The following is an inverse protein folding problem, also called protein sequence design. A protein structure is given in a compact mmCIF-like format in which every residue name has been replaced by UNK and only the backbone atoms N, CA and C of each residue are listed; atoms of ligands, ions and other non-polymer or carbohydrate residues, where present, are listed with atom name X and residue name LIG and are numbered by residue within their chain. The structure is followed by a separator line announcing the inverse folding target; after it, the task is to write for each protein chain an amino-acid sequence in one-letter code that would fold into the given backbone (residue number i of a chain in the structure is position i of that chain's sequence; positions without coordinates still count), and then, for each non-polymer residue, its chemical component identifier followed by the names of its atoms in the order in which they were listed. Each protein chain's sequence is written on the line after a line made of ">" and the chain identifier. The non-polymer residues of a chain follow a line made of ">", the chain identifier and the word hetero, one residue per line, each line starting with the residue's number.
data_IF_173700383902
#
_entry.id   IF_173700383902
#
_cell.length_a   1.000
_cell.length_b   1.000
_cell.length_c   1.000
_cell.angle_alpha   90.00
_cell.angle_beta   90.00
_cell.angle_gamma   90.00
#
_symmetry.space_group_name_H-M   'P 1'
#
loop_
_entity.id
_entity.type
_entity.pdbx_description
1 polymer ?
#
# COMPACT_ATOMS: atom_id res chain seq x y z
N UNK A 1 -0.42 -2.08 7.38
CA UNK A 1 -1.22 -3.42 6.74
C UNK A 1 -0.35 -4.63 6.93
N UNK A 2 -0.79 -5.36 7.56
CA UNK A 2 0.00 -6.58 7.63
C UNK A 2 0.09 -7.72 6.67
N UNK A 3 1.14 -8.33 6.90
CA UNK A 3 1.12 -9.42 5.86
C UNK A 3 -0.12 -10.85 5.98
N UNK A 4 -0.61 -10.54 6.99
CA UNK A 4 -1.68 -11.38 7.12
C UNK A 4 -2.57 -11.33 6.01
N UNK A 5 -3.04 -10.04 5.55
CA UNK A 5 -3.75 -9.87 4.32
C UNK A 5 -3.51 -10.64 3.17
N UNK A 6 -1.89 -10.59 3.05
CA UNK A 6 -1.78 -11.24 1.48
C UNK A 6 -1.81 -12.75 1.68
N UNK A 7 -1.67 -13.57 3.27
CA UNK A 7 -1.26 -14.72 3.18
C UNK A 7 -3.30 -15.28 3.26
N UNK A 8 -4.07 -14.39 4.04
CA UNK A 8 -5.58 -14.76 4.24
C UNK A 8 -6.07 -15.01 2.36
N UNK A 9 -5.49 -13.89 1.57
CA UNK A 9 -6.11 -13.91 0.16
C UNK A 9 -5.53 -14.97 -0.82
N UNK A 10 -4.16 -15.32 -0.51
CA UNK A 10 -3.49 -16.58 -1.18
C UNK A 10 -4.44 -18.35 -0.74
N UNK A 11 -4.58 -18.44 1.16
CA UNK A 11 -5.25 -19.43 1.28
C UNK A 11 -6.76 -19.21 0.68
N UNK A 12 -7.57 -18.25 0.70
CA UNK A 12 -8.59 -17.88 0.05
C UNK A 12 -8.79 -18.25 -1.67
N UNK A 13 -7.99 -18.02 -2.26
CA UNK A 13 -7.59 -18.18 -3.57
C UNK A 13 -7.28 -19.91 -4.13
N UNK A 14 -6.74 -20.56 -3.16
CA UNK A 14 -6.66 -22.14 -2.66
C UNK A 14 -7.17 -22.30 -2.89
N UNK A 15 -8.59 -22.19 -1.75
CA UNK A 15 -9.81 -22.80 -1.68
C UNK A 15 -10.18 -22.82 -2.82
N UNK A 16 -10.24 -21.15 -3.10
CA UNK A 16 -11.39 -21.43 -4.55
C UNK A 16 -11.12 -22.41 -5.94
N UNK A 17 -9.82 -22.49 -5.84
CA UNK A 17 -9.27 -23.67 -6.81
C UNK A 17 -9.83 -24.78 -6.96
N UNK A 18 -9.29 -25.36 -5.46
CA UNK A 18 -9.64 -26.61 -4.86
C UNK A 18 -11.44 -26.95 -5.41
N UNK A 19 -12.32 -26.19 -5.23
CA UNK A 19 -13.73 -25.68 -5.11
C UNK A 19 -14.47 -25.67 -6.99
N UNK A 20 -13.29 -25.49 -7.93
CA UNK A 20 -13.33 -25.25 -9.27
C UNK A 20 -13.71 -23.98 -9.69
N UNK A 21 -13.62 -23.11 -8.46
CA UNK A 21 -13.95 -21.85 -8.84
C UNK A 21 -12.82 -20.81 -9.24
N UNK A 22 -12.39 -20.91 -10.63
CA UNK A 22 -11.22 -20.43 -11.08
C UNK A 22 -11.19 -19.11 -11.58
N UNK A 23 -11.80 -18.73 -11.65
CA UNK A 23 -12.27 -16.71 -11.71
C UNK A 23 -12.30 -16.29 -10.54
N UNK A 24 -12.73 -16.72 -9.22
CA UNK A 24 -12.47 -16.31 -7.82
C UNK A 24 -11.20 -16.68 -7.72
N UNK A 25 -10.55 -17.71 -7.44
CA UNK A 25 -8.98 -18.13 -7.49
C UNK A 25 -7.80 -16.94 -7.81
N UNK A 26 -8.15 -16.84 -9.30
CA UNK A 26 -7.63 -15.79 -9.85
C UNK A 26 -7.99 -14.26 -9.55
N UNK A 27 -8.86 -13.94 -9.14
CA UNK A 27 -9.09 -13.17 -8.86
C UNK A 27 -8.37 -12.73 -7.36
N UNK A 28 -8.22 -13.41 -6.33
CA UNK A 28 -7.49 -13.81 -5.02
C UNK A 28 -6.05 -14.08 -5.50
N UNK A 29 -5.49 -14.35 -6.42
CA UNK A 29 -4.50 -14.47 -6.42
C UNK A 29 -3.61 -13.45 -6.65
N UNK A 30 -4.43 -12.80 -7.71
CA UNK A 30 -4.32 -10.87 -7.88
C UNK A 30 -4.10 -10.10 -7.07
N UNK A 31 -4.95 -10.03 -6.16
CA UNK A 31 -4.87 -9.04 -5.07
C UNK A 31 -3.73 -9.42 -3.98
N UNK A 32 -3.24 -10.73 -3.44
CA UNK A 32 -2.17 -11.51 -3.55
C UNK A 32 -1.12 -10.30 -3.83
N UNK A 33 -0.89 -10.58 -5.32
CA UNK A 33 0.39 -9.46 -5.82
C UNK A 33 0.48 -8.43 -5.43
N UNK A 34 -0.62 -8.05 -5.79
CA UNK A 34 -0.46 -6.58 -5.63
C UNK A 34 -0.68 -5.95 -3.70
N UNK A 35 -1.01 -6.74 -2.81
CA UNK A 35 -0.51 -6.69 -2.17
C UNK A 35 1.24 -6.56 -1.20
N UNK A 36 1.41 -7.69 -2.11
CA UNK A 36 2.78 -7.81 -2.11
C UNK A 36 3.97 -6.60 -2.23
N UNK A 37 3.31 -6.42 -3.65
CA UNK A 37 4.61 -5.44 -4.14
C UNK A 37 3.99 -3.93 -3.30
N UNK A 38 2.91 -3.74 -3.03
CA UNK A 38 2.33 -2.88 -1.78
C UNK A 38 2.80 -2.44 -1.02
N UNK A 39 3.62 -3.47 -0.02
CA UNK A 39 4.19 -3.90 1.01
C UNK A 39 5.83 -3.71 0.84
N UNK A 40 6.10 -3.77 -0.28
CA UNK A 40 7.73 -3.59 -0.84
C UNK A 40 7.75 -1.96 -0.92
N UNK A 41 6.82 -1.27 -1.82
CA UNK A 41 6.43 -0.23 -2.01
C UNK A 41 6.76 0.89 -0.71
N UNK A 42 5.80 0.29 0.27
CA UNK A 42 5.62 0.92 1.44
C UNK A 42 7.07 0.62 2.20
N UNK A 43 7.70 -0.33 2.33
CA UNK A 43 9.12 -0.58 2.60
C UNK A 43 9.84 0.65 2.08
N UNK A 44 9.70 0.25 0.50
CA UNK A 44 10.51 1.21 0.14
C UNK A 44 10.74 2.82 0.95
N UNK A 45 9.18 3.12 0.56
CA UNK A 45 9.22 4.44 0.97
C UNK A 45 9.48 5.25 2.53
N UNK A 46 9.45 4.22 2.85
CA UNK A 46 9.69 4.46 4.66
C UNK A 46 11.51 4.33 4.71
N UNK A 47 12.23 3.83 3.72
CA UNK A 47 13.75 3.06 3.63
C UNK A 47 14.18 4.80 3.51
N UNK A 48 13.40 5.67 1.92
CA UNK A 48 14.04 6.93 1.36
C UNK A 48 13.14 7.80 1.92
N UNK A 49 12.31 8.28 3.12
CA UNK A 49 11.46 9.16 3.26
C UNK A 49 12.35 10.38 3.41
N UNK A 50 13.15 10.01 4.61
CA UNK A 50 14.23 11.29 4.99
C UNK A 50 15.91 12.10 4.22
N UNK A 51 15.99 10.67 2.85
CA UNK A 51 16.83 11.02 2.18
C UNK A 51 16.35 11.68 0.98
N UNK A 52 15.12 11.40 0.18
CA UNK A 52 14.64 11.36 -1.34
C UNK A 52 12.86 11.16 -1.10
N UNK A 53 12.33 12.37 -0.02
CA UNK A 53 11.16 12.19 0.24
C UNK A 53 9.99 12.51 -1.26
N UNK A 54 10.65 12.93 -2.70
CA UNK A 54 10.06 12.65 -4.14
C UNK A 54 10.25 11.29 -3.94
N UNK A 55 11.00 10.50 -3.74
CA UNK A 55 10.72 9.04 -4.51
C UNK A 55 9.79 8.44 -3.03
N UNK A 56 10.17 8.34 -2.44
CA UNK A 56 9.03 8.21 -0.99
C UNK A 56 7.46 8.39 -1.78
N UNK A 57 7.28 9.67 -2.12
CA UNK A 57 5.69 10.16 -2.43
C UNK A 57 5.58 9.10 -3.75
N UNK A 58 6.38 9.39 -4.78
CA UNK A 58 6.23 8.45 -5.98
C UNK A 58 5.96 7.00 -5.85
N UNK A 59 7.05 6.28 -4.55
CA UNK A 59 6.60 4.77 -4.13
C UNK A 59 4.80 4.39 -3.48
N UNK A 60 4.65 5.20 -2.54
CA UNK A 60 3.63 5.66 -1.63
C UNK A 60 2.55 5.94 -3.18
N UNK A 61 2.44 6.92 -3.89
CA UNK A 61 1.16 6.58 -5.36
C UNK A 61 1.24 5.06 -5.83
N UNK A 62 2.01 4.99 -5.89
CA UNK A 62 2.24 3.12 -6.87
C UNK A 62 1.12 2.28 -5.68
N UNK A 63 1.63 2.63 -4.39
CA UNK A 63 1.08 1.59 -3.72
C UNK A 63 -0.46 1.67 -3.35
N UNK A 64 -0.48 2.98 -2.94
CA UNK A 64 -2.41 2.94 -3.28
C UNK A 64 -2.73 2.68 -4.15
N UNK A 65 -2.30 2.87 -5.68
CA UNK A 65 -2.80 2.29 -6.55
C UNK A 65 -3.12 0.74 -6.89
N UNK A 66 -2.59 -0.18 -6.04
CA UNK A 66 -2.87 -1.39 -5.61
C UNK A 66 -3.55 -2.10 -4.91
N UNK A 67 -4.09 -1.51 -3.48
CA UNK A 67 -4.40 -1.95 -2.46
C UNK A 67 -5.51 -0.78 -2.19
N UNK A 68 -5.06 0.33 -2.51
CA UNK A 68 -5.77 1.30 -2.36
C UNK A 68 -5.71 2.28 -1.42
N UNK A 69 -5.86 3.72 -0.80
CA UNK A 69 -5.32 4.50 -0.13
C UNK A 69 -5.51 4.07 1.48
N UNK A 70 -4.40 4.23 2.39
CA UNK A 70 -4.49 3.72 3.97
C UNK A 70 -4.28 4.70 4.71
N UNK A 71 -4.57 4.97 5.90
CA UNK A 71 -4.11 5.70 7.03
C UNK A 71 -2.36 5.77 7.26
N UNK A 72 -1.95 4.45 7.12
CA UNK A 72 -0.52 4.48 7.04
C UNK A 72 0.45 5.07 6.14
N UNK A 73 -0.72 5.17 4.46
CA UNK A 73 0.01 5.96 3.44
C UNK A 73 0.01 7.51 3.91
N UNK A 74 -1.05 7.37 4.00
CA UNK A 74 -1.24 9.18 4.04
C UNK A 74 -0.65 9.48 5.22
N UNK A 75 -0.63 9.23 6.04
CA UNK A 75 0.50 9.81 7.36
C UNK A 75 1.70 9.46 6.75
N UNK A 76 2.39 8.61 5.97
CA UNK A 76 3.75 8.94 5.34
C UNK A 76 4.03 9.63 4.22
N UNK A 77 2.62 9.95 3.55
CA UNK A 77 2.68 11.41 2.59
C UNK A 77 2.91 12.33 3.09
N UNK A 78 2.28 12.42 4.53
CA UNK A 78 2.05 13.51 5.25
C UNK A 78 4.03 14.40 5.79
N UNK A 79 4.39 13.36 6.20
CA UNK A 79 5.40 13.11 6.34
C UNK A 79 6.58 13.06 5.48
N UNK A 80 6.57 12.76 4.22
CA UNK A 80 7.14 13.52 3.21
C UNK A 80 6.64 14.79 2.46
N UNK A 81 5.83 15.28 2.22
CA UNK A 81 5.29 16.62 2.33
C UNK A 81 6.05 17.19 3.48
N UNK A 82 6.19 17.19 4.32
CA UNK A 82 6.64 18.16 5.86
C UNK A 82 7.81 18.06 5.33
N UNK A 83 8.79 17.08 5.06
CA UNK A 83 10.05 16.87 4.34
C UNK A 83 10.49 17.97 3.28
N UNK A 84 9.32 18.51 2.21
CA UNK A 84 9.49 19.24 1.40
C UNK A 84 9.38 20.76 2.02
N UNK A 85 9.02 21.21 3.28
CA UNK A 85 8.55 21.73 3.48
C UNK A 85 6.78 22.42 3.61
N UNK A 86 6.31 21.49 2.34
CA UNK A 86 4.95 21.55 2.05
C UNK A 86 3.82 21.60 3.05
N UNK A 87 3.92 22.22 4.44
CA UNK A 87 3.61 22.19 5.51
C UNK A 87 1.88 22.16 5.01
N UNK A 88 0.88 22.73 4.66
CA UNK A 88 -0.14 22.86 4.55
C UNK A 88 -0.76 21.24 3.68
N UNK A 89 0.01 20.82 2.50
CA UNK A 89 -0.43 19.74 2.11
C UNK A 89 -0.05 18.52 2.87
N UNK A 90 1.07 18.38 3.97
CA UNK A 90 0.79 17.51 5.11
C UNK A 90 -0.28 17.36 6.00
N UNK A 91 -0.72 18.77 6.58
CA UNK A 91 -1.45 18.77 7.13
C UNK A 91 -3.16 17.93 6.26
N UNK A 92 -3.44 18.06 5.30
CA UNK A 92 -4.70 17.54 5.05
C UNK A 92 -4.14 15.70 4.55
N UNK A 93 -3.02 15.46 4.49
CA UNK A 93 -3.17 14.32 4.24
C UNK A 93 -3.38 13.68 6.04
N UNK A 94 -2.57 14.45 6.60
CA UNK A 94 -3.15 14.08 8.52
C UNK A 94 -4.63 13.88 8.48
N UNK A 95 -4.85 15.10 8.16
CA UNK A 95 -6.59 15.27 8.36
C UNK A 95 -7.16 14.14 7.61
N UNK A 96 -6.81 13.42 6.67
CA UNK A 96 -7.41 12.28 5.87
C UNK A 96 -6.98 11.17 6.43
N UNK A 97 -5.77 10.80 7.21
CA UNK A 97 -5.31 9.96 7.97
C UNK A 97 -6.02 9.43 9.06
N UNK A 98 -7.12 9.70 9.63
CA UNK A 98 -8.21 9.44 10.62
C UNK A 98 -9.15 8.37 9.73
#
# INVERSE_FOLDING_TARGET
>A
MTKKNAQDLLTLGDTFRQNGQLKNAAACYVRCADQWLAEKLFGQAKACLSSDPVQALNALSKAERLVGATGEGRTLSARAYQALGQVEIAQRFLAAAS
#
